data_IF_686637886808
#
_entry.id   IF_686637886808
#
_cell.length_a   1.000
_cell.length_b   1.000
_cell.length_c   1.000
_cell.angle_alpha   90.00
_cell.angle_beta   90.00
_cell.angle_gamma   90.00
#
_symmetry.space_group_name_H-M   'P 1'
#
loop_
_entity.id
_entity.type
_entity.pdbx_description
1 polymer ?
#
# COMPACT_ATOMS: atom_id res chain seq x y z
N UNK A 1 -39.25 -45.77 33.00
CA UNK A 1 -38.35 -47.10 31.92
C UNK A 1 -38.59 -47.05 30.71
N UNK A 2 -37.60 -46.52 29.32
CA UNK A 2 -36.71 -46.20 29.30
C UNK A 2 -36.34 -45.36 28.15
N UNK A 3 -36.36 -44.16 27.65
CA UNK A 3 -34.91 -43.83 27.28
C UNK A 3 -35.12 -43.54 25.90
N UNK A 4 -35.00 -43.23 24.92
CA UNK A 4 -33.29 -41.67 25.07
C UNK A 4 -33.78 -41.14 23.84
N UNK A 5 -33.78 -39.84 23.89
CA UNK A 5 -32.26 -38.80 23.45
C UNK A 5 -32.46 -38.25 21.91
N UNK A 6 -32.61 -36.86 22.02
CA UNK A 6 -32.28 -36.13 21.06
C UNK A 6 -31.12 -36.08 20.28
N UNK A 7 -31.11 -36.19 18.87
CA UNK A 7 -30.15 -36.02 17.82
C UNK A 7 -29.95 -34.57 17.59
N UNK A 8 -30.28 -33.36 17.89
CA UNK A 8 -30.60 -32.44 16.71
C UNK A 8 -28.82 -32.01 16.98
N UNK A 9 -28.05 -31.74 15.95
CA UNK A 9 -26.86 -31.01 15.65
C UNK A 9 -26.66 -31.36 14.23
N UNK A 10 -26.39 -30.56 12.90
CA UNK A 10 -26.26 -29.04 12.88
C UNK A 10 -26.00 -28.75 12.17
N UNK A 11 -26.40 -28.57 10.62
CA UNK A 11 -25.66 -28.23 9.23
C UNK A 11 -25.23 -27.18 9.14
N UNK A 12 -23.89 -26.98 9.96
CA UNK A 12 -22.66 -25.97 9.36
C UNK A 12 -22.72 -25.41 8.08
N UNK A 13 -23.19 -24.54 7.88
CA UNK A 13 -23.56 -24.17 6.48
C UNK A 13 -22.27 -23.42 6.48
N UNK A 14 -20.97 -23.47 6.18
CA UNK A 14 -19.88 -22.53 5.94
C UNK A 14 -20.11 -21.56 4.82
N UNK A 15 -20.46 -20.35 4.85
CA UNK A 15 -20.86 -19.36 3.95
C UNK A 15 -19.37 -18.47 3.82
N UNK A 16 -18.97 -19.17 2.56
CA UNK A 16 -17.75 -18.63 2.11
C UNK A 16 -17.71 -16.91 2.11
N UNK A 17 -17.23 -16.40 2.37
CA UNK A 17 -17.14 -14.67 2.19
C UNK A 17 -15.74 -14.54 1.75
N UNK A 18 -15.68 -14.99 0.60
CA UNK A 18 -14.37 -14.55 -0.63
C UNK A 18 -15.10 -13.60 -1.88
N UNK A 19 -15.68 -12.64 -1.56
CA UNK A 19 -15.63 -11.60 -3.10
C UNK A 19 -15.58 -10.15 -3.08
N UNK A 20 -15.98 -9.36 -1.49
CA UNK A 20 -15.80 -7.88 -1.35
C UNK A 20 -14.13 -7.47 -1.26
N UNK A 21 -13.20 -8.49 -0.40
CA UNK A 21 -11.85 -7.75 -0.23
C UNK A 21 -11.29 -7.64 -1.70
N UNK A 22 -11.26 -8.01 -2.65
CA UNK A 22 -10.53 -7.72 -3.37
C UNK A 22 -10.92 -6.12 -4.53
N UNK A 23 -12.04 -5.76 -4.73
CA UNK A 23 -12.61 -4.75 -5.24
C UNK A 23 -12.19 -3.67 -4.49
N UNK A 24 -11.97 -3.64 -2.90
CA UNK A 24 -10.94 -2.52 -2.00
C UNK A 24 -10.07 -2.32 -2.20
N UNK A 25 -9.23 -3.59 -2.68
CA UNK A 25 -7.54 -3.37 -3.07
C UNK A 25 -7.48 -2.72 -4.53
N UNK A 26 -8.45 -3.25 -5.56
CA UNK A 26 -8.66 -2.23 -6.71
C UNK A 26 -8.91 -0.68 -6.34
N UNK A 27 -9.73 -0.26 -5.90
CA UNK A 27 -9.98 0.72 -5.55
C UNK A 27 -8.50 2.02 -4.74
N UNK A 28 -7.44 1.30 -4.07
CA UNK A 28 -6.00 1.69 -3.36
C UNK A 28 -5.43 1.88 -4.28
N UNK A 29 -5.09 1.45 -6.14
CA UNK A 29 -4.45 1.84 -6.87
C UNK A 29 -4.86 2.45 -8.13
N UNK A 30 -4.13 3.31 -8.54
CA UNK A 30 -4.37 3.91 -9.80
C UNK A 30 -4.72 3.16 -11.08
N UNK A 31 -5.52 3.64 -11.08
CA UNK A 31 -5.93 2.56 -13.07
C UNK A 31 -6.20 0.48 -12.55
N UNK A 32 -5.94 0.72 -11.00
CA UNK A 32 -5.81 -0.73 -10.47
C UNK A 32 -6.99 -1.64 -11.10
N UNK A 33 -8.19 -1.53 -12.23
CA UNK A 33 -9.09 -2.20 -12.37
C UNK A 33 -9.40 -1.89 -14.03
N UNK A 34 -8.15 -0.69 -14.76
CA UNK A 34 -8.33 -0.25 -15.84
C UNK A 34 -7.34 -1.00 -16.73
N UNK A 35 -6.70 -1.65 -16.07
CA UNK A 35 -6.22 -2.38 -16.97
C UNK A 35 -6.30 -3.43 -18.24
N UNK A 36 -6.30 -3.19 -19.75
CA UNK A 36 -6.70 -4.23 -20.52
C UNK A 36 -6.48 -5.93 -20.00
N UNK A 37 -7.78 -6.15 -20.10
CA UNK A 37 -8.02 -7.34 -19.60
C UNK A 37 -7.75 -7.98 -17.89
N UNK A 38 -7.58 -7.19 -17.12
CA UNK A 38 -7.62 -6.94 -15.95
C UNK A 38 -8.04 -6.01 -14.94
N UNK A 39 -9.19 -6.94 -14.15
CA UNK A 39 -10.04 -6.17 -13.34
C UNK A 39 -9.44 -6.11 -11.91
N UNK A 40 -8.08 -6.69 -11.83
CA UNK A 40 -7.43 -6.80 -10.45
C UNK A 40 -6.24 -6.91 -11.10
N UNK A 41 -5.28 -6.04 -10.58
CA UNK A 41 -3.74 -6.57 -11.21
C UNK A 41 -2.78 -7.04 -10.87
N UNK A 42 -3.09 -7.51 -9.03
CA UNK A 42 -2.08 -7.94 -8.20
C UNK A 42 -1.88 -9.38 -7.98
N UNK A 43 -3.80 -10.16 -9.00
CA UNK A 43 -3.59 -11.63 -8.93
C UNK A 43 -2.95 -12.23 -10.15
N UNK A 44 -2.60 -13.08 -10.61
CA UNK A 44 -1.94 -13.66 -11.91
C UNK A 44 -2.99 -14.45 -12.40
N UNK A 45 -3.98 -14.42 -12.03
CA UNK A 45 -5.80 -14.76 -12.87
C UNK A 45 -6.42 -13.30 -13.49
N UNK A 46 -5.65 -12.26 -12.90
CA UNK A 46 -6.72 -11.01 -13.13
C UNK A 46 -7.76 -10.60 -13.12
N UNK A 47 -8.55 -11.46 -12.11
CA UNK A 47 -10.03 -11.20 -11.48
C UNK A 47 -9.99 -11.22 -10.15
N UNK A 48 -9.01 -11.76 -9.52
CA UNK A 48 -9.00 -11.59 -7.83
C UNK A 48 -9.90 -12.81 -6.85
N UNK A 49 -10.26 -13.80 -8.11
CA UNK A 49 -10.88 -14.49 -7.34
C UNK A 49 -9.65 -15.88 -6.83
N UNK A 50 -8.35 -15.92 -6.89
CA UNK A 50 -7.61 -16.55 -6.60
C UNK A 50 -6.83 -15.68 -5.50
N UNK A 51 -6.82 -16.68 -4.44
CA UNK A 51 -5.87 -16.05 -3.29
C UNK A 51 -4.12 -15.89 -3.60
N UNK A 52 -3.57 -16.36 -4.47
CA UNK A 52 -2.61 -16.36 -5.34
C UNK A 52 -2.47 -14.74 -5.32
N UNK A 53 -1.64 -14.08 -5.47
CA UNK A 53 -0.66 -13.07 -5.55
C UNK A 53 0.66 -13.11 -6.90
N UNK A 54 0.57 -11.95 -7.58
CA UNK A 54 1.95 -12.14 -8.49
C UNK A 54 2.67 -11.33 -7.97
N UNK A 55 3.89 -10.85 -8.67
CA UNK A 55 5.01 -9.81 -7.86
C UNK A 55 4.48 -8.89 -7.68
N UNK A 56 3.63 -8.04 -8.66
CA UNK A 56 2.99 -6.90 -8.01
C UNK A 56 2.18 -6.53 -6.40
N UNK A 57 1.57 -7.52 -6.76
CA UNK A 57 0.39 -8.41 -5.18
C UNK A 57 1.15 -8.15 -4.51
N UNK A 58 2.23 -9.17 -4.36
CA UNK A 58 3.47 -9.49 -3.08
C UNK A 58 3.84 -7.54 -2.90
N UNK A 59 4.32 -6.87 -3.40
CA UNK A 59 4.95 -5.90 -3.76
C UNK A 59 3.61 -4.96 -2.91
N UNK A 60 2.37 -4.57 -3.45
CA UNK A 60 1.25 -4.03 -3.05
C UNK A 60 1.06 -4.51 -1.43
N UNK A 61 1.02 -5.95 -1.17
CA UNK A 61 0.96 -6.13 0.54
C UNK A 61 2.07 -6.14 0.59
N UNK A 62 3.28 -6.08 0.72
CA UNK A 62 4.52 -5.25 1.37
C UNK A 62 4.51 -4.29 1.98
N UNK A 63 3.86 -3.11 1.12
CA UNK A 63 3.55 -1.84 0.90
C UNK A 63 2.25 -1.78 2.06
N UNK A 64 1.74 -2.69 2.70
CA UNK A 64 0.70 -2.76 3.68
C UNK A 64 -0.91 -2.45 3.21
N UNK A 65 -0.64 -2.73 1.82
CA UNK A 65 -2.12 -2.85 0.90
C UNK A 65 -2.46 -0.86 0.60
N UNK A 66 -1.19 0.08 0.14
CA UNK A 66 -1.39 1.37 0.08
C UNK A 66 -0.50 1.17 -1.02
N UNK A 67 -0.64 2.76 -1.76
CA UNK A 67 -0.27 2.74 -3.07
C UNK A 67 1.08 4.11 -2.32
N UNK A 68 2.01 3.46 -1.77
CA UNK A 68 3.30 3.87 -1.03
C UNK A 68 4.31 4.73 -2.47
N UNK A 69 4.53 6.19 -1.89
CA UNK A 69 5.79 6.32 -3.12
C UNK A 69 6.98 4.78 -3.09
N UNK A 70 6.94 4.31 -2.46
CA UNK A 70 7.92 3.30 -2.87
C UNK A 70 7.72 2.47 -3.56
N UNK A 71 6.21 2.01 -3.59
CA UNK A 71 5.61 1.17 -4.56
C UNK A 71 5.44 1.78 -5.44
N UNK A 72 5.05 2.94 -5.73
CA UNK A 72 4.46 3.96 -7.17
C UNK A 72 5.87 4.02 -8.07
N UNK A 73 7.42 4.13 -7.37
CA UNK A 73 8.43 4.41 -7.99
C UNK A 73 9.37 3.02 -8.07
N UNK A 74 8.88 2.00 -7.50
CA UNK A 74 9.76 1.11 -7.76
C UNK A 74 9.03 0.32 -8.99
N UNK A 75 9.77 -0.74 -10.19
CA UNK A 75 10.10 -1.83 -11.12
C UNK A 75 9.90 -2.72 -10.57
N UNK A 76 8.25 -3.29 -10.49
CA UNK A 76 8.50 -4.50 -9.73
C UNK A 76 8.51 -5.70 -10.69
N UNK A 77 8.25 -5.79 -12.45
CA UNK A 77 8.94 -6.82 -13.18
C UNK A 77 10.24 -6.28 -13.34
N UNK A 78 10.82 -5.27 -13.66
CA UNK A 78 12.23 -5.12 -14.16
C UNK A 78 12.11 -4.54 -15.65
N UNK A 79 11.12 -4.10 -16.20
CA UNK A 79 11.46 -4.00 -17.33
C UNK A 79 11.59 -2.59 -17.98
N UNK A 80 12.04 -1.88 -16.70
CA UNK A 80 12.71 -0.57 -16.60
C UNK A 80 11.13 0.71 -16.70
N UNK A 81 10.48 0.48 -16.79
CA UNK A 81 9.10 1.50 -16.61
C UNK A 81 8.96 0.85 -14.40
N UNK A 82 8.54 2.25 -13.83
CA UNK A 82 7.96 2.49 -12.67
C UNK A 82 6.38 2.20 -12.10
N UNK A 83 5.92 1.58 -11.60
CA UNK A 83 4.40 0.70 -11.16
C UNK A 83 4.08 2.04 -11.77
N UNK A 84 4.46 3.51 -11.20
CA UNK A 84 4.00 4.99 -11.32
C UNK A 84 4.04 4.85 -12.66
N UNK A 85 4.59 4.78 -13.29
CA UNK A 85 4.39 5.06 -14.90
C UNK A 85 3.31 4.31 -15.55
N UNK A 86 3.47 3.02 -15.20
CA UNK A 86 2.53 2.14 -15.98
C UNK A 86 1.07 2.28 -15.76
N UNK A 87 0.97 2.84 -13.96
CA UNK A 87 -0.54 2.94 -14.25
C UNK A 87 -0.82 4.34 -13.61
N UNK A 88 -0.34 5.60 -14.77
CA UNK A 88 -0.65 6.56 -15.09
C UNK A 88 -0.58 7.36 -13.35
N UNK A 89 0.58 7.56 -12.76
CA UNK A 89 1.04 8.13 -11.40
C UNK A 89 2.53 8.58 -11.39
N UNK A 90 3.10 9.09 -12.60
CA UNK A 90 4.76 8.93 -12.68
C UNK A 90 5.52 10.22 -11.59
N UNK A 91 4.52 10.50 -11.15
CA UNK A 91 5.13 11.26 -9.99
C UNK A 91 4.96 11.01 -8.64
N UNK A 92 3.90 9.68 -8.38
CA UNK A 92 3.60 9.42 -7.32
C UNK A 92 3.06 10.27 -6.22
N UNK A 93 2.20 10.78 -7.14
CA UNK A 93 1.17 12.16 -6.43
C UNK A 93 -0.23 11.64 -6.19
N UNK A 94 -0.63 10.50 -6.83
CA UNK A 94 -1.92 9.77 -6.88
C UNK A 94 -2.38 9.56 -5.14
N UNK A 95 -3.73 9.76 -4.77
CA UNK A 95 -4.18 9.55 -3.65
C UNK A 95 -5.42 8.69 -4.06
N UNK A 96 -6.14 7.77 -2.65
CA UNK A 96 -7.19 6.57 -3.04
C UNK A 96 -8.51 7.59 -3.48
N UNK A 97 -9.13 7.70 -4.99
CA UNK A 97 -10.25 8.07 -5.52
C UNK A 97 -9.89 9.64 -6.44
N UNK A 98 -8.30 9.87 -6.33
CA UNK A 98 -7.98 10.71 -7.47
C UNK A 98 -7.79 10.26 -8.62
N UNK A 99 -8.10 10.90 -10.09
CA UNK A 99 -7.79 10.77 -10.90
C UNK A 99 -6.74 11.27 -11.48
N UNK A 100 -5.85 9.12 -11.62
CA UNK A 100 -4.70 9.24 -12.39
C UNK A 100 -4.10 10.18 -13.69
N UNK A 101 -2.94 10.95 -14.11
CA UNK A 101 -2.72 11.68 -15.21
C UNK A 101 -3.02 11.24 -16.19
N UNK A 102 -3.11 9.94 -16.30
CA UNK A 102 -4.10 9.04 -17.69
C UNK A 102 -4.01 7.56 -17.05
N UNK A 103 -5.45 7.85 -18.20
CA UNK A 103 -6.65 6.50 -18.07
C UNK A 103 -6.20 5.35 -19.38
N UNK A 104 -5.76 5.78 -20.32
CA UNK A 104 -5.23 4.66 -21.27
C UNK A 104 -3.70 4.92 -21.73
N UNK A 105 -3.66 4.10 -22.53
CA UNK A 105 -1.75 3.58 -22.26
C UNK A 105 -1.16 3.11 -21.31
N UNK A 106 -2.38 2.59 -20.23
CA UNK A 106 -1.41 1.87 -18.95
C UNK A 106 -0.99 0.79 -19.27
N UNK A 107 -0.02 0.17 -18.53
CA UNK A 107 0.32 -1.53 -18.56
C UNK A 107 0.22 -2.06 -17.28
N UNK A 108 0.76 -3.73 -17.41
CA UNK A 108 0.49 -4.44 -15.99
C UNK A 108 1.63 -4.18 -15.74
N UNK A 109 1.82 -4.07 -13.97
CA UNK A 109 3.34 -3.84 -13.39
C UNK A 109 3.79 -5.62 -12.99
N UNK A 110 3.48 -6.49 -13.88
CA UNK A 110 4.19 -7.69 -13.44
C UNK A 110 4.23 -8.60 -14.69
N UNK A 111 4.17 -7.79 -15.63
CA UNK A 111 4.33 -8.40 -17.45
C UNK A 111 5.11 -7.28 -17.99
N UNK A 112 6.55 -7.83 -18.25
CA UNK A 112 7.72 -7.62 -18.50
C UNK A 112 7.48 -7.22 -20.05
N UNK A 113 6.89 -7.75 -21.10
CA UNK A 113 6.52 -7.93 -22.48
C UNK A 113 5.41 -6.88 -22.63
N UNK A 114 4.90 -5.88 -22.01
CA UNK A 114 3.92 -4.77 -21.87
C UNK A 114 4.33 -3.69 -21.02
N UNK A 115 4.42 -2.49 -22.00
CA UNK A 115 4.63 -1.27 -21.91
C UNK A 115 4.16 -0.31 -21.71
N UNK A 116 4.06 0.67 -20.88
CA UNK A 116 3.36 2.00 -21.44
C UNK A 116 4.54 2.91 -22.48
N UNK A 117 3.50 4.17 -22.80
CA UNK A 117 4.27 4.50 -23.82
C UNK A 117 5.08 5.64 -23.49
N UNK A 118 6.11 6.05 -23.55
CA UNK A 118 7.35 6.53 -22.93
C UNK A 118 7.07 8.40 -23.05
N UNK A 119 5.69 8.47 -24.38
CA UNK A 119 6.07 9.61 -24.24
C UNK A 119 4.90 10.47 -23.39
N UNK A 120 4.15 9.37 -22.55
CA UNK A 120 2.65 9.67 -21.81
C UNK A 120 3.59 10.55 -20.58
N UNK A 121 4.88 10.30 -20.24
CA UNK A 121 5.86 11.17 -19.04
C UNK A 121 7.01 11.69 -19.66
N UNK A 122 7.03 11.88 -21.01
CA UNK A 122 8.77 12.29 -20.96
C UNK A 122 8.67 13.92 -21.00
N UNK A 123 7.06 14.59 -21.07
CA UNK A 123 7.76 16.17 -20.61
C UNK A 123 6.86 16.08 -19.28
N UNK A 124 7.19 15.02 -18.41
CA UNK A 124 6.59 15.21 -16.93
C UNK A 124 7.65 16.09 -16.07
N UNK A 125 7.22 17.36 -15.45
CA UNK A 125 8.51 17.50 -14.32
C UNK A 125 7.71 17.14 -12.64
N UNK A 126 8.21 16.23 -12.39
CA UNK A 126 7.56 15.51 -11.24
C UNK A 126 8.42 16.77 -9.87
N UNK A 127 9.24 17.53 -9.92
CA UNK A 127 9.07 18.35 -8.97
C UNK A 127 8.27 19.47 -8.43
N UNK A 128 7.70 19.71 -9.44
CA UNK A 128 6.49 20.65 -8.94
C UNK A 128 5.65 19.96 -7.76
N UNK A 129 5.61 18.76 -7.80
CA UNK A 129 4.63 17.91 -6.84
C UNK A 129 5.03 18.14 -5.69
N UNK A 130 6.45 18.52 -4.91
CA UNK A 130 7.42 18.54 -4.18
C UNK A 130 6.80 20.04 -3.30
N UNK A 131 6.59 21.16 -4.37
CA UNK A 131 5.97 22.27 -3.96
C UNK A 131 4.47 22.99 -3.91
N UNK A 132 3.44 21.80 -4.11
CA UNK A 132 2.56 21.55 -3.77
C UNK A 132 2.20 20.89 -2.38
N UNK A 133 2.92 19.94 -2.59
CA UNK A 133 2.21 19.28 -1.23
C UNK A 133 2.86 19.98 0.25
N UNK A 134 3.70 21.05 0.20
CA UNK A 134 4.33 21.62 1.14
C UNK A 134 3.41 23.14 1.11
N UNK A 135 2.99 23.41 0.03
CA UNK A 135 1.99 24.58 0.31
C UNK A 135 0.91 24.58 1.26
N UNK A 136 -0.06 23.03 0.87
CA UNK A 136 -0.99 22.85 1.32
C UNK A 136 -0.85 22.23 3.28
N UNK A 137 0.15 22.46 3.63
CA UNK A 137 0.87 22.01 5.14
C UNK A 137 0.07 23.44 6.39
N UNK A 138 0.56 24.49 5.67
CA UNK A 138 -0.08 25.74 6.17
C UNK A 138 -1.28 26.79 6.47
N UNK A 139 -2.09 25.87 6.43
CA UNK A 139 -2.94 26.54 7.80
C UNK A 139 -4.07 25.10 8.25
N UNK A 140 -3.34 25.54 9.99
CA UNK A 140 -4.66 25.54 10.60
C UNK A 140 -3.87 25.70 11.78
N UNK A 141 -3.66 27.12 12.31
CA UNK A 141 -4.24 27.37 13.40
C UNK A 141 -2.87 27.51 14.78
N UNK A 142 -1.20 28.09 14.47
CA UNK A 142 -1.56 28.36 16.11
C UNK A 142 -2.41 29.04 17.45
N UNK A 143 -2.52 28.08 18.46
CA UNK A 143 -2.45 28.56 19.81
C UNK A 143 -1.47 28.09 20.43
N UNK A 144 -0.91 29.13 21.50
CA UNK A 144 0.55 28.38 22.32
C UNK A 144 -0.07 27.86 23.80
N UNK A 145 0.93 27.47 24.39
CA UNK A 145 1.92 27.32 25.56
C UNK A 145 0.84 26.60 26.65
N UNK A 146 0.84 25.74 27.31
CA UNK A 146 1.91 25.75 28.73
C UNK A 146 2.49 24.45 28.92
N UNK A 147 4.11 25.23 29.45
CA UNK A 147 5.14 24.47 30.06
C UNK A 147 4.83 23.45 31.01
N UNK A 148 5.07 22.59 31.30
CA UNK A 148 5.36 21.77 32.19
C UNK A 148 6.87 20.78 31.96
N UNK A 149 7.79 21.18 32.37
CA UNK A 149 9.09 20.79 32.93
C UNK A 149 9.02 19.30 33.99
N UNK A 150 9.45 18.26 33.06
CA UNK A 150 10.06 16.99 34.41
C UNK A 150 10.79 16.47 33.64
N UNK A 151 12.01 16.36 34.20
CA UNK A 151 13.49 15.74 34.41
C UNK A 151 13.78 15.07 34.69
N UNK A 152 14.08 13.85 34.62
CA UNK A 152 15.11 12.80 35.74
C UNK A 152 14.05 11.53 36.58
N UNK A 153 13.95 10.64 35.70
CA UNK A 153 14.33 9.51 36.74
C UNK A 153 14.26 8.15 35.98
N UNK A 154 15.94 7.62 35.84
CA UNK A 154 16.01 6.18 35.95
C UNK A 154 17.59 6.09 36.54
N UNK A 155 17.66 6.21 37.75
CA UNK A 155 18.86 5.68 38.41
C UNK A 155 19.23 4.34 38.33
N UNK A 156 20.67 3.91 37.53
CA UNK A 156 21.27 2.75 37.51
C UNK A 156 22.37 3.49 38.39
N UNK A 157 22.14 2.85 39.70
CA UNK A 157 23.34 2.68 40.75
C UNK A 157 24.93 1.70 39.61
N UNK A 158 25.99 2.70 39.71
CA UNK A 158 27.18 1.94 39.35
C UNK A 158 27.90 2.64 40.62
N UNK A 159 28.26 1.72 41.43
CA UNK A 159 29.34 2.28 42.41
C UNK A 159 29.79 0.92 43.20
N UNK A 160 30.66 0.23 42.35
CA UNK A 160 32.40 0.84 42.31
C UNK A 160 33.37 0.34 43.66
N UNK A 161 33.88 -0.47 43.34
CA UNK A 161 35.10 -0.82 44.39
C UNK A 161 36.43 -1.15 43.58
N UNK A 162 37.06 -0.25 43.86
CA UNK A 162 38.81 -0.20 43.25
C UNK A 162 39.06 -1.02 44.46
N UNK A 163 40.08 -1.64 44.60
CA UNK A 163 40.82 -1.71 46.17
C UNK A 163 42.38 -2.17 45.54
N UNK A 164 42.98 -0.87 45.95
CA UNK A 164 44.90 -1.49 45.94
C UNK A 164 45.31 -2.35 47.07
N UNK A 165 46.32 -2.36 46.97
CA UNK A 165 47.40 -3.46 47.45
C UNK A 165 47.25 -4.43 47.73
N UNK A 166 48.75 -5.45 46.73
CA UNK A 166 50.06 -5.73 46.95
C UNK A 166 50.39 -6.12 45.67
#
# INVERSE_FOLDING_TARGET
>A
MVSASFVLLGALVLFGSTADGSKKFVQRLPNGGNVEGYIAIGHPDGTGKNEATNEFGDAFQKAGNKWTVGLCQADTDGDGQTNGQELGDPCCEWSEGATPRWTSGVSHPSLKDKTSDATLWANINCTAVTTATTASASTSGADSSLMVESATSMFALATGIALLFA
#
